data_IF_155120937446
#
_entry.id   IF_155120937446
#
_cell.length_a   1.000
_cell.length_b   1.000
_cell.length_c   1.000
_cell.angle_alpha   90.00
_cell.angle_beta   90.00
_cell.angle_gamma   90.00
#
_symmetry.space_group_name_H-M   'P 1'
#
loop_
_entity.id
_entity.type
_entity.pdbx_description
1 polymer ?
#
# COMPACT_ATOMS: atom_id res chain seq x y z
N UNK A 1 21.30 -57.51 -26.73
CA UNK A 1 21.97 -56.45 -25.77
C UNK A 1 21.89 -55.01 -26.23
N UNK A 2 20.60 -54.90 -26.79
CA UNK A 2 19.91 -53.57 -27.09
C UNK A 2 19.12 -52.86 -26.17
N UNK A 3 18.24 -53.26 -25.29
CA UNK A 3 17.34 -52.78 -24.23
C UNK A 3 18.25 -52.77 -23.37
N UNK A 4 18.92 -53.92 -22.95
CA UNK A 4 19.65 -52.77 -21.17
C UNK A 4 20.10 -51.24 -21.99
N UNK A 5 20.63 -51.00 -22.65
CA UNK A 5 21.54 -50.22 -22.83
C UNK A 5 20.57 -48.68 -23.23
N UNK A 6 19.40 -49.07 -23.91
CA UNK A 6 18.46 -48.13 -23.99
C UNK A 6 17.71 -47.87 -23.02
N UNK A 7 17.66 -48.41 -21.63
CA UNK A 7 16.74 -48.57 -20.40
C UNK A 7 18.46 -47.48 -19.69
N UNK A 8 19.95 -47.99 -20.24
CA UNK A 8 20.87 -46.94 -19.17
C UNK A 8 20.61 -45.23 -19.60
N UNK A 9 20.50 -45.27 -21.07
CA UNK A 9 20.97 -44.12 -21.60
C UNK A 9 19.68 -43.26 -21.20
N UNK A 10 17.98 -43.66 -21.21
CA UNK A 10 17.11 -43.41 -20.62
C UNK A 10 17.28 -43.16 -18.75
N UNK A 11 17.85 -43.42 -18.48
CA UNK A 11 17.71 -43.44 -16.86
C UNK A 11 18.97 -42.08 -16.53
N UNK A 12 20.43 -42.34 -17.63
CA UNK A 12 20.69 -41.24 -17.78
C UNK A 12 20.98 -39.51 -17.93
N UNK A 13 19.99 -39.88 -19.11
CA UNK A 13 18.97 -38.70 -19.75
C UNK A 13 18.59 -37.67 -18.52
N UNK A 14 17.36 -38.91 -17.69
CA UNK A 14 16.12 -38.09 -16.53
C UNK A 14 17.16 -37.54 -15.36
N UNK A 15 18.58 -38.51 -15.11
CA UNK A 15 19.21 -37.93 -13.77
C UNK A 15 19.76 -36.72 -14.13
N UNK A 16 20.23 -36.55 -15.58
CA UNK A 16 20.69 -34.97 -15.76
C UNK A 16 20.02 -33.75 -16.27
N UNK A 17 18.69 -34.33 -16.58
CA UNK A 17 17.69 -33.44 -16.22
C UNK A 17 17.71 -32.77 -14.57
N UNK A 18 17.32 -33.93 -13.75
CA UNK A 18 16.73 -33.47 -12.47
C UNK A 18 18.27 -32.92 -12.00
N UNK A 19 19.75 -32.88 -11.62
CA UNK A 19 21.15 -32.20 -12.01
C UNK A 19 20.23 -30.58 -12.16
N UNK A 20 20.50 -30.59 -13.65
CA UNK A 20 20.15 -28.95 -14.23
C UNK A 20 18.76 -28.29 -13.40
N UNK A 21 17.87 -29.33 -13.15
CA UNK A 21 16.77 -28.73 -12.28
C UNK A 21 17.17 -27.80 -11.23
N UNK A 22 18.29 -28.78 -10.45
CA UNK A 22 18.43 -28.60 -9.05
C UNK A 22 19.10 -26.99 -8.99
N UNK A 23 20.10 -26.88 -9.94
CA UNK A 23 21.36 -26.00 -10.21
C UNK A 23 20.72 -24.79 -10.76
N UNK A 24 19.36 -24.85 -11.32
CA UNK A 24 18.49 -23.85 -12.05
C UNK A 24 17.99 -23.47 -10.69
N UNK A 25 17.25 -24.60 -9.99
CA UNK A 25 17.02 -23.48 -8.57
C UNK A 25 17.69 -22.79 -7.49
N UNK A 26 19.37 -23.47 -7.42
CA UNK A 26 19.80 -22.15 -6.65
C UNK A 26 20.58 -21.42 -6.96
N UNK A 27 21.01 -21.25 -8.37
CA UNK A 27 21.31 -20.09 -8.95
C UNK A 27 20.49 -19.16 -8.97
N UNK A 28 19.08 -19.65 -9.77
CA UNK A 28 18.03 -19.05 -9.97
C UNK A 28 17.27 -18.32 -8.28
N UNK A 29 17.92 -18.85 -7.48
CA UNK A 29 16.90 -18.03 -5.93
C UNK A 29 17.59 -16.94 -5.65
N UNK A 30 18.86 -16.59 -6.45
CA UNK A 30 19.90 -15.35 -6.44
C UNK A 30 19.08 -14.15 -7.32
N UNK A 31 18.51 -14.51 -8.27
CA UNK A 31 17.41 -13.72 -9.25
C UNK A 31 16.30 -12.71 -8.92
N UNK A 32 15.85 -13.30 -7.92
CA UNK A 32 14.22 -13.32 -7.23
C UNK A 32 15.39 -12.27 -5.77
N UNK A 33 15.78 -11.51 -6.54
CA UNK A 33 16.33 -10.10 -5.38
C UNK A 33 15.33 -9.00 -6.71
N UNK A 34 14.12 -9.38 -6.18
CA UNK A 34 12.80 -8.70 -6.60
C UNK A 34 13.12 -7.12 -7.15
N UNK A 35 13.21 -7.03 -7.95
CA UNK A 35 12.74 -5.14 -8.32
C UNK A 35 12.16 -4.42 -7.60
N UNK A 36 12.11 -4.42 -5.92
CA UNK A 36 11.19 -3.65 -4.87
C UNK A 36 11.79 -2.50 -4.94
N UNK A 37 11.75 -1.43 -5.74
CA UNK A 37 12.73 0.17 -5.35
C UNK A 37 11.38 0.77 -3.92
N UNK A 38 12.54 0.09 -3.40
CA UNK A 38 12.19 0.73 -2.03
C UNK A 38 11.96 2.27 -1.79
N UNK A 39 10.14 2.80 -2.23
CA UNK A 39 10.24 4.19 -1.80
C UNK A 39 9.77 4.07 -0.18
N UNK A 40 10.98 5.22 -0.18
CA UNK A 40 10.79 5.69 1.72
C UNK A 40 9.55 6.09 2.00
N UNK A 41 8.42 5.70 2.48
CA UNK A 41 7.51 5.92 2.76
C UNK A 41 7.04 7.21 3.67
N UNK A 42 6.95 8.05 3.32
CA UNK A 42 7.14 10.16 4.80
C UNK A 42 6.15 9.71 6.04
N UNK A 43 6.38 10.36 6.82
CA UNK A 43 5.49 10.63 7.97
C UNK A 43 4.33 11.67 7.62
N UNK A 44 3.28 11.45 7.65
CA UNK A 44 2.21 12.10 7.72
C UNK A 44 1.98 12.93 8.74
N UNK A 45 1.62 14.55 9.46
CA UNK A 45 1.35 14.62 10.84
C UNK A 45 -0.14 15.31 10.65
N UNK A 46 -0.80 15.12 11.04
CA UNK A 46 -2.39 14.89 11.19
C UNK A 46 -2.10 16.02 12.58
N UNK A 47 -3.23 17.14 12.33
CA UNK A 47 -3.37 18.15 13.54
C UNK A 47 -3.85 17.16 14.54
N UNK A 48 -4.71 16.47 14.44
CA UNK A 48 -5.90 15.37 15.68
C UNK A 48 -5.44 14.41 16.04
N UNK A 49 -5.57 13.56 16.74
CA UNK A 49 -5.52 12.49 16.82
C UNK A 49 -6.95 11.49 17.16
N UNK A 50 -7.89 12.44 16.17
CA UNK A 50 -9.33 11.93 16.47
C UNK A 50 -9.47 12.24 14.86
N UNK A 51 -10.39 11.27 14.29
CA UNK A 51 -11.38 12.23 12.94
C UNK A 51 -12.63 11.78 13.52
N UNK A 52 -13.47 13.05 13.29
CA UNK A 52 -14.47 12.94 12.85
C UNK A 52 -15.21 13.02 11.76
N UNK A 53 -16.01 11.98 11.35
CA UNK A 53 -16.65 12.74 9.61
C UNK A 53 -17.53 13.48 9.59
N UNK A 54 -17.43 14.09 8.26
CA UNK A 54 -18.40 15.56 8.05
C UNK A 54 -17.24 16.90 8.58
N UNK A 55 -16.03 16.70 9.65
CA UNK A 55 -15.48 17.87 10.02
C UNK A 55 -13.97 17.36 9.57
N UNK A 56 -13.87 18.81 8.54
CA UNK A 56 -12.20 19.27 7.98
C UNK A 56 -11.21 19.16 8.77
N UNK A 57 -9.87 17.91 8.34
CA UNK A 57 -8.92 18.33 9.33
C UNK A 57 -7.72 18.38 8.64
N UNK A 58 -6.39 19.10 9.10
CA UNK A 58 -5.29 19.52 8.30
C UNK A 58 -4.22 18.65 8.63
N UNK A 59 -3.78 18.26 7.60
CA UNK A 59 -2.81 17.47 7.22
C UNK A 59 -1.66 17.89 6.75
N UNK A 60 -0.32 17.52 7.28
CA UNK A 60 0.75 18.20 6.96
C UNK A 60 1.70 17.05 6.47
N UNK A 61 2.24 17.07 5.48
CA UNK A 61 3.40 16.37 4.42
C UNK A 61 4.36 16.91 4.23
N UNK A 62 6.24 16.46 4.47
CA UNK A 62 6.88 16.96 3.51
C UNK A 62 6.51 17.16 1.99
N UNK A 63 6.68 18.33 1.43
CA UNK A 63 6.37 18.77 0.02
C UNK A 63 6.71 17.25 -0.71
N UNK A 64 5.94 17.04 -1.59
CA UNK A 64 6.25 16.38 -2.63
C UNK A 64 5.73 16.55 -4.28
N UNK A 65 6.65 16.19 -4.89
CA UNK A 65 6.79 16.67 -6.22
C UNK A 65 6.27 15.52 -6.64
N UNK A 66 4.68 15.54 -6.86
CA UNK A 66 3.55 14.84 -7.49
C UNK A 66 2.56 15.59 -8.02
N UNK A 67 1.75 15.09 -9.14
CA UNK A 67 1.17 16.00 -10.00
C UNK A 67 -0.11 15.77 -9.16
N UNK A 68 -0.42 14.43 -8.41
CA UNK A 68 -1.87 14.93 -7.61
C UNK A 68 -1.80 13.73 -6.62
N UNK A 69 -2.25 13.66 -5.67
CA UNK A 69 -2.79 11.99 -4.86
C UNK A 69 -4.22 11.45 -4.56
N UNK A 70 -4.33 10.85 -4.21
CA UNK A 70 -5.36 10.21 -3.73
C UNK A 70 -4.76 9.80 -1.89
N UNK A 71 -5.91 10.33 -1.19
CA UNK A 71 -5.73 10.53 0.59
C UNK A 71 -6.74 9.40 0.61
N UNK A 72 -6.23 8.32 1.12
CA UNK A 72 -6.95 7.03 1.38
C UNK A 72 -7.26 6.82 3.27
N UNK A 73 -8.20 6.43 3.53
CA UNK A 73 -8.26 6.40 4.70
C UNK A 73 -8.22 4.14 4.74
N UNK A 74 -7.46 3.64 5.61
CA UNK A 74 -7.37 2.26 5.89
C UNK A 74 -7.41 1.99 7.22
N UNK A 75 -8.11 0.99 7.31
CA UNK A 75 -9.16 0.47 8.36
C UNK A 75 -7.63 -1.28 8.27
N UNK A 76 -7.96 -1.57 9.33
CA UNK A 76 -7.09 -2.99 9.33
C UNK A 76 -7.74 -4.43 8.46
N UNK A 77 -9.08 -4.14 7.87
CA UNK A 77 -9.95 -4.62 7.18
C UNK A 77 -10.41 -4.10 5.67
N UNK A 78 -10.22 -2.92 5.51
CA UNK A 78 -10.50 -2.14 3.93
C UNK A 78 -10.28 -0.88 3.78
N UNK A 79 -9.57 -0.40 2.97
CA UNK A 79 -9.24 0.86 2.45
C UNK A 79 -9.95 1.27 1.28
N UNK A 80 -10.57 2.83 1.63
CA UNK A 80 -11.11 3.59 0.75
C UNK A 80 -10.36 5.07 0.56
N UNK A 81 -10.93 5.03 -0.52
CA UNK A 81 -10.69 6.53 -0.96
C UNK A 81 -11.39 7.39 -0.31
N UNK A 82 -10.96 8.99 0.53
CA UNK A 82 -11.43 10.00 0.63
C UNK A 82 -11.27 10.94 0.29
N UNK A 83 -10.76 11.52 -0.52
CA UNK A 83 -10.38 12.52 -1.40
C UNK A 83 -9.22 12.44 -2.34
N UNK A 84 -9.28 12.98 -3.62
CA UNK A 84 -8.23 13.68 -4.18
C UNK A 84 -7.27 14.85 -3.91
N UNK A 85 -5.75 14.48 -4.06
CA UNK A 85 -5.15 16.10 -3.11
C UNK A 85 -4.78 16.52 -4.56
N UNK A 86 -5.03 17.75 -5.14
CA UNK A 86 -3.99 18.24 -5.80
C UNK A 86 -2.63 18.72 -6.20
N UNK A 87 -2.21 18.66 -7.28
CA UNK A 87 -0.33 19.00 -7.23
C UNK A 87 -0.08 20.60 -6.32
N UNK A 88 -1.23 21.51 -6.28
CA UNK A 88 -0.73 22.27 -5.41
C UNK A 88 -1.00 22.35 -4.11
N UNK A 89 -1.74 20.94 -3.64
CA UNK A 89 -1.57 20.56 -1.81
C UNK A 89 -0.53 19.96 -1.77
N UNK A 90 -0.38 19.34 -2.39
CA UNK A 90 0.94 18.20 -3.09
C UNK A 90 1.96 19.02 -2.79
N UNK A 91 2.41 20.45 -3.20
CA UNK A 91 4.06 21.11 -3.37
C UNK A 91 3.81 22.02 -2.52
N UNK A 92 2.55 22.63 -1.38
CA UNK A 92 2.74 23.34 -0.51
C UNK A 92 2.51 22.19 0.95
N UNK A 93 2.54 20.74 0.74
CA UNK A 93 2.59 19.48 1.66
C UNK A 93 1.63 19.95 2.98
N UNK A 94 0.54 21.26 2.09
CA UNK A 94 -0.90 21.21 3.40
C UNK A 94 -1.84 20.31 2.82
N UNK A 95 -2.70 19.80 3.34
CA UNK A 95 -3.91 19.22 2.75
C UNK A 95 -5.20 19.57 3.65
N UNK A 96 -6.12 20.01 3.21
CA UNK A 96 -7.26 19.85 4.02
C UNK A 96 -8.28 18.34 3.72
N UNK A 97 -8.62 17.74 4.78
CA UNK A 97 -8.86 16.40 4.55
C UNK A 97 -10.24 16.55 5.43
N UNK A 98 -11.54 15.57 4.50
CA UNK A 98 -12.81 15.39 4.93
C UNK A 98 -13.17 14.34 5.19
N UNK A 99 -13.57 13.60 6.02
CA UNK A 99 -13.92 12.51 5.82
C UNK A 99 -15.76 12.38 5.73
N UNK A 100 -15.66 11.63 4.98
CA UNK A 100 -17.31 11.86 4.28
C UNK A 100 -18.43 11.22 5.58
N UNK A 101 -19.13 11.61 5.60
CA UNK A 101 -20.37 11.36 6.81
C UNK A 101 -20.80 9.69 6.43
N UNK A 102 -20.96 9.06 5.48
CA UNK A 102 -20.65 7.62 5.03
C UNK A 102 -20.27 6.53 5.58
N UNK A 103 -19.20 7.47 5.91
CA UNK A 103 -17.74 6.35 6.22
C UNK A 103 -18.47 6.30 8.10
N UNK A 104 -19.56 5.58 8.20
CA UNK A 104 -20.16 5.43 9.71
C UNK A 104 -19.35 3.90 10.25
N UNK A 105 -18.12 4.03 10.86
CA UNK A 105 -18.55 2.93 11.86
C UNK A 105 -19.13 2.53 12.93
N UNK A 106 -20.09 1.46 12.79
CA UNK A 106 -21.59 1.02 13.71
C UNK A 106 -20.83 1.39 15.29
N UNK A 107 -21.25 2.86 15.91
CA UNK A 107 -21.17 3.15 17.31
C UNK A 107 -19.93 3.08 17.98
N UNK A 108 -19.01 2.40 17.35
CA UNK A 108 -17.91 1.75 17.92
C UNK A 108 -16.45 2.78 17.40
N UNK A 109 -15.55 3.25 18.02
CA UNK A 109 -13.92 4.20 17.27
C UNK A 109 -13.63 3.00 17.16
N UNK A 110 -13.11 3.35 15.75
CA UNK A 110 -12.34 2.60 14.76
C UNK A 110 -11.15 3.39 14.74
N UNK A 111 -9.79 1.89 14.62
CA UNK A 111 -8.49 2.52 14.79
C UNK A 111 -8.42 2.41 13.34
N UNK A 112 -8.22 3.51 12.69
CA UNK A 112 -7.36 3.95 11.10
C UNK A 112 -6.14 4.76 10.54
N UNK A 113 -5.77 4.48 9.66
CA UNK A 113 -4.60 5.28 9.40
C UNK A 113 -5.09 6.06 8.04
N UNK A 114 -4.57 7.31 7.76
CA UNK A 114 -4.20 8.11 6.55
C UNK A 114 -3.17 8.06 5.43
N UNK A 115 -3.18 7.05 4.29
CA UNK A 115 -2.45 6.94 3.44
C UNK A 115 -2.94 7.85 2.27
N UNK A 116 -1.51 8.98 1.83
CA UNK A 116 -1.07 9.62 0.75
C UNK A 116 -0.80 8.39 -0.13
N UNK A 117 -1.56 8.12 -1.43
CA UNK A 117 -0.87 7.48 -2.91
C UNK A 117 -1.03 8.26 -3.86
N UNK A 118 0.16 8.20 -4.40
CA UNK A 118 0.53 8.70 -6.16
C UNK A 118 -0.96 8.13 -6.86
N UNK A 119 -1.13 9.28 -7.94
CA UNK A 119 -2.19 8.99 -8.95
C UNK A 119 -2.35 8.20 -9.87
N UNK A 120 -0.58 8.65 -10.35
CA UNK A 120 -0.38 8.00 -11.52
C UNK A 120 0.65 6.33 -10.83
N UNK A 121 1.67 6.59 -10.12
CA UNK A 121 1.97 5.09 -9.90
C UNK A 121 1.78 4.63 -9.03
N UNK A 122 0.84 4.48 -8.58
CA UNK A 122 -0.07 4.21 -7.30
C UNK A 122 0.89 3.88 -5.72
N UNK A 123 2.22 4.31 -6.04
CA UNK A 123 2.85 4.04 -4.71
C UNK A 123 2.27 5.03 -3.57
N UNK A 124 3.10 4.32 -2.46
CA UNK A 124 2.34 5.33 -0.73
C UNK A 124 3.56 6.26 -0.89
N UNK A 125 2.99 7.54 -0.79
CA UNK A 125 4.04 8.59 -0.86
C UNK A 125 4.14 9.41 0.54
N UNK A 126 3.03 8.79 1.71
CA UNK A 126 3.46 9.04 3.40
C UNK A 126 2.02 8.31 3.68
N UNK A 127 2.03 8.51 4.84
CA UNK A 127 1.18 7.66 5.89
C UNK A 127 1.36 8.25 7.53
N UNK A 128 0.09 8.52 7.87
CA UNK A 128 -0.33 8.78 9.43
C UNK A 128 0.60 7.91 10.31
N UNK A 129 0.53 8.20 11.49
CA UNK A 129 0.19 6.87 12.79
C UNK A 129 -1.16 6.78 12.59
N UNK A 130 -1.19 5.49 13.50
CA UNK A 130 -3.14 5.34 14.01
C UNK A 130 -3.70 6.10 14.67
N UNK A 131 -4.63 6.64 14.24
CA UNK A 131 -5.79 7.63 14.26
C UNK A 131 -7.34 7.39 15.02
N UNK A 132 -7.66 7.68 15.77
CA UNK A 132 -9.22 7.51 16.25
C UNK A 132 -9.98 7.77 15.48
N UNK A 133 -11.19 6.85 14.58
CA UNK A 133 -12.24 7.27 13.72
C UNK A 133 -13.53 7.61 14.48
N UNK A 134 -14.16 8.60 15.38
CA UNK A 134 -15.13 8.60 15.96
C UNK A 134 -16.63 8.55 15.43
N UNK A 135 -17.48 8.44 16.19
CA UNK A 135 -18.87 8.55 15.47
C UNK A 135 -19.24 9.85 14.61
N UNK A 136 -19.87 9.64 13.52
CA UNK A 136 -20.45 10.85 12.93
C UNK A 136 -20.53 11.98 13.49
N UNK A 137 -19.58 13.32 13.24
CA UNK A 137 -19.88 14.79 13.71
C UNK A 137 -21.39 15.08 13.68
N UNK A 138 -21.81 16.69 14.46
CA UNK A 138 -23.24 16.74 14.06
C UNK A 138 -23.13 17.34 12.45
N UNK A 139 -22.21 17.42 12.05
CA UNK A 139 -22.52 18.40 10.12
C UNK A 139 -23.23 17.11 9.70
N UNK A 140 -22.66 15.71 9.92
CA UNK A 140 -23.60 14.37 9.43
C UNK A 140 -24.62 13.55 9.78
N UNK A 141 -25.69 14.78 10.61
CA UNK A 141 -27.00 14.13 11.05
C UNK A 141 -28.40 15.23 10.67
N UNK A 142 -27.59 15.99 9.54
CA UNK A 142 -28.73 16.42 8.48
C UNK A 142 -28.58 16.51 7.28
#
# INVERSE_FOLDING_TARGET
MTERRAVLVGALGLAAVMVLGMVAGEIGGVAIRSASRTHAVRAMGVSTNALVPGVPVRLTVDGTPSRGAVLLLRWPTATVSVQRVGAQEMQLGIITARVPCEMQSAGEWASVRLLLADVEKGTILAQSRQIRLLAPGPDCLF
#
